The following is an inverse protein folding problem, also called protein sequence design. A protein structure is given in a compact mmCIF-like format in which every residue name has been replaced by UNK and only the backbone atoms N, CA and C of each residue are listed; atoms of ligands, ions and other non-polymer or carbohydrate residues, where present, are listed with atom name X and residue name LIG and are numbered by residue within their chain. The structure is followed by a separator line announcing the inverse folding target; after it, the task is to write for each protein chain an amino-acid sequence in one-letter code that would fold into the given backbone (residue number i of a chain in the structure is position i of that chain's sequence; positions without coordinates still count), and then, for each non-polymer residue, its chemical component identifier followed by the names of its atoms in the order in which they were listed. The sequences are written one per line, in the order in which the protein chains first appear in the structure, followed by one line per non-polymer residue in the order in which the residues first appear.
data_IF_923448412266
#
_entry.id   IF_923448412266
#
_cell.length_a   1.000
_cell.length_b   1.000
_cell.length_c   1.000
_cell.angle_alpha   90.00
_cell.angle_beta   90.00
_cell.angle_gamma   90.00
#
_symmetry.space_group_name_H-M   'P 1'
#
loop_
_entity.id
_entity.type
_entity.pdbx_description
1 polymer ?
#
# COMPACT_ATOMS: atom_id res chain seq x y z
N UNK A 1 19.85 -23.78 -11.50
CA UNK A 1 19.42 -23.98 -12.57
C UNK A 1 19.81 -22.23 -12.56
N UNK A 2 19.81 -21.42 -13.91
CA UNK A 2 19.26 -20.27 -14.14
C UNK A 2 18.59 -19.27 -13.60
N UNK A 3 19.25 -18.38 -13.07
CA UNK A 3 17.98 -17.31 -12.16
C UNK A 3 16.89 -16.63 -13.30
N UNK A 4 15.90 -16.56 -13.20
CA UNK A 4 14.75 -15.46 -14.09
C UNK A 4 14.93 -13.96 -13.70
N UNK A 5 16.54 -13.56 -13.29
CA UNK A 5 16.94 -12.08 -13.07
C UNK A 5 16.90 -11.10 -14.01
N UNK A 6 15.97 -9.58 -13.75
CA UNK A 6 16.34 -8.96 -14.64
C UNK A 6 17.27 -7.77 -13.70
N UNK A 7 18.50 -7.26 -14.12
CA UNK A 7 19.55 -6.56 -13.68
C UNK A 7 19.61 -5.20 -14.88
N UNK A 8 19.48 -4.53 -14.41
CA UNK A 8 19.81 -2.67 -14.94
C UNK A 8 20.92 -2.68 -15.56
N UNK A 9 21.13 -1.59 -16.06
CA UNK A 9 22.48 -1.20 -16.47
C UNK A 9 23.19 -0.50 -15.03
N UNK A 10 21.87 0.20 -14.62
CA UNK A 10 22.20 1.44 -13.09
C UNK A 10 22.39 0.63 -11.77
N UNK A 11 22.09 -0.67 -12.15
CA UNK A 11 22.06 -2.03 -10.76
C UNK A 11 23.21 -1.96 -10.74
N UNK A 12 23.49 -2.44 -12.20
CA UNK A 12 25.18 -3.12 -12.60
C UNK A 12 26.41 -2.18 -12.50
N UNK A 13 26.08 -1.05 -12.95
CA UNK A 13 27.09 0.40 -12.64
C UNK A 13 27.52 0.24 -11.21
N UNK A 14 26.37 -0.03 -10.05
CA UNK A 14 26.50 0.33 -8.75
C UNK A 14 27.09 -0.95 -7.65
N UNK A 15 26.45 -2.23 -8.27
CA UNK A 15 27.28 -3.35 -7.19
C UNK A 15 28.18 -3.86 -8.27
N UNK A 16 28.58 -3.32 -9.67
CA UNK A 16 30.01 -3.76 -10.02
C UNK A 16 29.63 -5.11 -10.96
N UNK A 17 30.22 -5.27 -11.99
CA UNK A 17 30.27 -5.99 -13.33
C UNK A 17 30.17 -7.76 -12.08
N UNK A 18 31.32 -8.40 -11.93
CA UNK A 18 31.89 -9.45 -11.00
C UNK A 18 30.04 -9.53 -10.03
N UNK A 19 29.66 -9.12 -8.93
CA UNK A 19 28.60 -9.26 -8.70
C UNK A 19 27.63 -9.25 -9.55
N UNK A 20 27.19 -8.62 -10.68
CA UNK A 20 26.11 -8.91 -11.27
C UNK A 20 25.58 -10.06 -11.98
N UNK A 21 26.92 -10.55 -12.50
CA UNK A 21 26.93 -12.05 -13.10
C UNK A 21 27.17 -12.87 -12.10
N UNK A 22 27.34 -12.59 -10.67
CA UNK A 22 27.42 -13.77 -9.76
C UNK A 22 25.91 -13.74 -9.37
N UNK A 23 25.00 -12.82 -9.63
CA UNK A 23 23.45 -12.82 -9.23
C UNK A 23 22.93 -13.61 -10.46
N UNK A 24 23.28 -13.23 -11.28
CA UNK A 24 22.62 -13.92 -12.65
C UNK A 24 23.22 -15.25 -13.02
N UNK A 25 24.28 -15.83 -12.65
CA UNK A 25 24.73 -17.01 -12.05
C UNK A 25 23.66 -18.14 -11.04
N UNK A 26 23.25 -16.97 -10.07
CA UNK A 26 22.30 -17.50 -8.86
C UNK A 26 23.09 -17.86 -7.97
N UNK A 27 24.43 -17.14 -7.50
CA UNK A 27 25.09 -17.49 -6.45
C UNK A 27 24.22 -16.65 -4.97
N UNK A 28 24.10 -15.52 -5.02
CA UNK A 28 23.59 -14.87 -4.18
C UNK A 28 22.19 -14.72 -4.32
N UNK A 29 21.26 -14.80 -5.10
CA UNK A 29 20.39 -14.15 -5.36
C UNK A 29 19.11 -15.17 -4.68
N UNK A 30 18.63 -15.26 -4.00
CA UNK A 30 17.70 -16.34 -3.05
C UNK A 30 16.64 -16.90 -4.06
N UNK A 31 16.18 -18.05 -3.49
CA UNK A 31 15.09 -18.60 -4.07
C UNK A 31 14.00 -18.33 -4.49
N UNK A 32 13.26 -18.66 -2.42
CA UNK A 32 12.66 -17.32 -2.35
C UNK A 32 12.32 -16.47 -2.21
N UNK A 33 11.79 -14.99 -2.54
CA UNK A 33 11.89 -13.66 -1.82
C UNK A 33 10.34 -13.05 -1.53
N UNK A 34 10.27 -12.16 -0.54
CA UNK A 34 9.62 -11.28 -0.18
C UNK A 34 9.46 -10.00 -0.91
N UNK A 35 8.02 -10.34 -2.36
CA UNK A 35 8.48 -9.00 -3.23
C UNK A 35 8.34 -7.53 -2.84
N UNK A 36 9.54 -6.32 -2.50
CA UNK A 36 9.53 -5.55 -1.91
C UNK A 36 8.55 -4.56 -2.21
N UNK A 37 7.74 -4.30 -3.64
CA UNK A 37 6.58 -3.62 -3.64
C UNK A 37 5.44 -4.17 -3.24
N UNK A 38 4.96 -5.34 -3.83
CA UNK A 38 3.63 -6.32 -2.99
C UNK A 38 3.66 -6.81 -1.59
N UNK A 39 4.84 -7.36 -1.62
CA UNK A 39 5.11 -7.97 -0.33
C UNK A 39 4.61 -9.67 -0.47
N UNK A 40 3.76 -9.79 -1.55
CA UNK A 40 3.69 -11.41 -1.71
C UNK A 40 5.03 -12.34 -2.25
N UNK A 41 5.38 -13.36 -1.72
CA UNK A 41 6.14 -14.09 -2.14
C UNK A 41 6.28 -14.21 -3.46
N UNK A 42 7.38 -14.32 -3.72
CA UNK A 42 8.20 -14.94 -5.24
C UNK A 42 8.90 -16.04 -5.35
N UNK A 43 9.48 -16.27 -6.37
CA UNK A 43 10.31 -17.62 -6.44
C UNK A 43 11.15 -17.06 -8.08
N UNK A 44 12.67 -16.62 -7.58
CA UNK A 44 13.33 -16.26 -8.90
C UNK A 44 13.68 -17.33 -9.68
N UNK A 45 13.59 -18.72 -9.42
CA UNK A 45 13.25 -20.20 -10.42
C UNK A 45 12.88 -20.13 -11.33
N UNK A 46 11.39 -19.36 -10.96
CA UNK A 46 9.90 -20.03 -11.40
C UNK A 46 9.10 -18.80 -11.96
N UNK A 47 10.09 -17.66 -11.99
CA UNK A 47 9.26 -16.11 -12.01
C UNK A 47 10.08 -15.23 -12.43
N UNK A 48 10.52 -13.91 -13.58
CA UNK A 48 11.04 -13.18 -13.74
C UNK A 48 10.40 -12.06 -12.79
N UNK A 49 11.91 -11.66 -12.21
CA UNK A 49 12.29 -11.14 -10.86
C UNK A 49 12.93 -9.72 -11.29
N UNK A 50 12.64 -9.06 -10.67
CA UNK A 50 13.28 -7.62 -10.77
C UNK A 50 14.47 -7.26 -9.52
N UNK A 51 15.72 -7.16 -9.62
CA UNK A 51 16.50 -6.76 -8.93
C UNK A 51 16.28 -5.00 -8.47
N UNK A 52 16.25 -4.72 -6.99
CA UNK A 52 16.06 -3.31 -6.64
C UNK A 52 17.08 -2.88 -5.67
N UNK A 53 17.86 -2.05 -6.22
CA UNK A 53 19.38 -1.53 -5.22
C UNK A 53 18.58 -0.18 -4.63
N UNK A 54 18.51 -0.77 -2.99
CA UNK A 54 18.17 0.84 -2.76
C UNK A 54 19.71 1.37 -1.84
N UNK A 55 20.01 2.68 -2.23
CA UNK A 55 20.91 3.06 -1.83
C UNK A 55 20.85 4.40 -0.86
N UNK A 56 21.62 4.27 0.22
CA UNK A 56 21.87 5.25 1.14
C UNK A 56 23.44 6.22 0.84
N UNK A 57 23.57 7.14 2.14
CA UNK A 57 24.69 7.71 2.28
C UNK A 57 25.54 6.49 2.72
N UNK A 58 25.80 5.83 3.30
CA UNK A 58 26.76 4.73 3.47
C UNK A 58 26.34 3.65 3.38
N UNK A 59 24.71 3.09 2.70
CA UNK A 59 24.36 1.68 2.96
C UNK A 59 23.45 1.51 1.72
N UNK A 60 24.20 0.03 1.50
CA UNK A 60 23.18 -0.45 -0.38
C UNK A 60 22.26 -2.03 0.23
N UNK A 61 21.34 -1.73 -0.12
CA UNK A 61 20.61 -2.84 0.47
C UNK A 61 19.94 -3.54 -1.01
N UNK A 62 20.29 -4.58 -1.49
CA UNK A 62 19.70 -5.61 -2.87
C UNK A 62 18.33 -6.21 -2.16
N UNK A 63 17.45 -5.96 -3.00
CA UNK A 63 16.04 -6.75 -2.77
C UNK A 63 15.37 -7.04 -4.18
N UNK A 64 14.46 -7.72 -4.39
CA UNK A 64 14.06 -8.96 -5.02
C UNK A 64 12.24 -8.02 -5.37
N UNK A 65 11.51 -7.98 -6.15
CA UNK A 65 10.04 -7.75 -6.82
C UNK A 65 9.70 -8.88 -8.47
N UNK A 66 8.73 -9.02 -8.04
CA UNK A 66 7.95 -9.19 -9.57
C UNK A 66 8.59 -8.38 -10.25
N UNK A 67 8.64 -8.50 -12.07
CA UNK A 67 9.07 -7.91 -12.80
C UNK A 67 7.56 -7.44 -13.12
N UNK A 68 6.46 -7.38 -13.18
CA UNK A 68 5.70 -7.09 -13.29
C UNK A 68 5.08 -5.94 -12.09
N UNK A 69 6.27 -5.98 -11.10
CA UNK A 69 5.52 -4.80 -9.85
C UNK A 69 6.34 -3.81 -9.99
N UNK A 70 7.33 -4.02 -10.31
CA UNK A 70 8.63 -2.71 -10.85
C UNK A 70 10.11 -3.21 -11.34
N UNK A 71 9.97 -2.12 -12.41
CA UNK A 71 11.78 -2.68 -12.89
C UNK A 71 12.77 -2.60 -12.43
N UNK A 72 13.79 -3.30 -12.85
CA UNK A 72 14.71 -3.59 -12.00
C UNK A 72 15.85 -1.51 -12.06
N UNK A 73 15.86 -1.42 -10.58
CA UNK A 73 16.08 -0.11 -10.41
C UNK A 73 17.24 0.26 -9.65
N UNK A 74 17.95 1.46 -9.48
CA UNK A 74 18.24 1.81 -8.30
C UNK A 74 17.47 3.22 -7.51
N UNK A 75 16.94 2.67 -6.37
CA UNK A 75 16.27 3.61 -5.71
C UNK A 75 17.16 4.68 -4.29
N UNK A 76 17.21 5.58 -4.37
CA UNK A 76 17.96 6.46 -3.67
C UNK A 76 17.13 6.71 -2.24
N UNK A 77 16.97 6.77 -1.11
CA UNK A 77 16.48 6.44 0.02
C UNK A 77 17.49 6.92 1.46
N UNK A 78 16.75 7.82 2.18
CA UNK A 78 17.40 8.05 3.38
C UNK A 78 17.90 7.04 4.48
N UNK A 79 19.17 7.28 5.25
CA UNK A 79 19.59 6.21 5.83
C UNK A 79 18.93 5.42 6.80
N UNK A 80 18.36 6.38 7.68
CA UNK A 80 17.05 6.23 8.59
C UNK A 80 16.08 5.10 8.29
N UNK A 81 15.71 5.08 6.35
CA UNK A 81 14.72 4.21 5.94
C UNK A 81 15.66 2.92 5.34
N UNK A 82 16.99 3.03 5.37
CA UNK A 82 17.39 1.94 4.69
C UNK A 82 17.27 0.96 5.82
N UNK A 83 17.79 1.53 7.37
CA UNK A 83 17.94 0.61 8.64
C UNK A 83 16.66 0.42 8.97
N UNK A 84 15.32 0.88 8.95
CA UNK A 84 14.26 0.20 8.89
C UNK A 84 13.91 -0.86 8.37
N UNK A 85 14.21 -0.88 6.98
CA UNK A 85 14.42 -1.87 5.60
C UNK A 85 15.21 -2.98 6.25
N UNK A 86 16.19 -3.23 6.68
CA UNK A 86 17.17 -3.74 6.87
C UNK A 86 16.49 -4.65 8.11
N UNK A 87 16.02 -3.97 9.11
CA UNK A 87 15.31 -4.94 10.65
C UNK A 87 14.52 -5.66 9.86
N UNK A 88 13.17 -5.34 9.00
CA UNK A 88 12.37 -6.35 8.40
C UNK A 88 12.67 -7.35 8.04
N UNK A 89 14.04 -6.96 6.70
CA UNK A 89 14.73 -8.19 5.74
C UNK A 89 15.78 -9.51 6.55
N UNK A 90 16.42 -8.25 7.71
CA UNK A 90 17.41 -9.83 8.82
C UNK A 90 16.43 -10.76 9.58
N UNK A 91 15.37 -10.15 9.68
CA UNK A 91 14.64 -11.22 10.23
C UNK A 91 15.28 -11.47 12.17
N UNK A 92 15.38 -10.18 12.76
CA UNK A 92 16.02 -10.64 13.99
C UNK A 92 14.95 -10.62 15.12
N UNK A 93 13.90 -11.29 15.26
CA UNK A 93 12.79 -12.02 15.66
C UNK A 93 12.93 -13.71 15.53
N UNK A 94 13.69 -14.26 14.88
CA UNK A 94 13.98 -15.79 15.01
C UNK A 94 15.04 -16.15 16.08
N UNK A 95 14.57 -16.52 17.43
CA UNK A 95 14.73 -17.46 18.24
C UNK A 95 15.25 -18.78 17.41
N UNK A 96 16.09 -19.50 17.79
CA UNK A 96 16.20 -20.95 17.44
C UNK A 96 15.48 -22.18 18.25
N UNK A 97 14.87 -22.72 16.88
CA UNK A 97 13.33 -23.29 16.88
C UNK A 97 14.71 -25.17 17.31
N UNK A 98 14.64 -25.01 18.58
CA UNK A 98 14.75 -26.53 18.74
C UNK A 98 13.87 -27.47 18.65
N UNK A 99 13.69 -28.56 17.97
CA UNK A 99 12.90 -29.59 17.82
C UNK A 99 12.99 -30.17 18.67
N UNK A 100 11.40 -30.35 19.72
CA UNK A 100 11.26 -31.60 20.75
C UNK A 100 10.51 -30.64 21.81
N UNK A 101 9.42 -30.27 22.35
CA UNK A 101 8.59 -30.07 23.51
C UNK A 101 7.04 -30.08 22.90
N UNK A 102 6.25 -30.49 23.41
CA UNK A 102 5.24 -30.98 23.55
C UNK A 102 3.77 -29.51 23.97
N UNK A 103 3.21 -29.23 23.59
CA UNK A 103 2.47 -27.77 23.99
C UNK A 103 1.70 -27.54 25.32
N UNK A 104 2.24 -27.08 25.72
CA UNK A 104 1.51 -26.13 27.21
C UNK A 104 0.51 -25.12 26.48
N UNK A 105 -0.41 -24.77 27.20
CA UNK A 105 -1.50 -23.69 26.87
C UNK A 105 -0.82 -22.49 26.68
N UNK A 106 -0.87 -21.22 25.27
CA UNK A 106 -0.13 -20.49 25.33
C UNK A 106 -0.71 -19.34 25.96
N UNK A 107 0.22 -18.64 26.70
CA UNK A 107 -0.09 -17.55 27.48
C UNK A 107 -0.07 -16.24 26.30
N UNK A 108 -0.89 -14.87 27.08
CA UNK A 108 -1.41 -14.02 25.86
C UNK A 108 -0.36 -13.18 25.39
N UNK A 109 0.29 -13.87 24.36
CA UNK A 109 1.27 -12.30 23.51
C UNK A 109 0.88 -11.03 23.72
N UNK A 110 1.76 -10.13 24.39
CA UNK A 110 1.59 -8.40 24.63
C UNK A 110 1.56 -8.38 22.82
N UNK A 111 0.13 -7.11 22.89
CA UNK A 111 0.47 -6.33 21.82
C UNK A 111 0.47 -5.30 21.93
N UNK A 112 1.79 -4.59 21.76
CA UNK A 112 2.34 -3.28 21.49
C UNK A 112 1.89 -3.16 19.91
N UNK A 113 1.07 -2.17 20.57
CA UNK A 113 0.38 -1.72 18.80
C UNK A 113 0.55 -1.52 17.65
N UNK A 114 0.23 -2.36 16.69
CA UNK A 114 0.34 -2.83 15.39
C UNK A 114 -0.41 -1.24 14.54
N UNK A 115 0.45 -0.54 14.36
CA UNK A 115 0.25 0.46 13.36
C UNK A 115 -0.71 -0.27 12.15
N UNK A 116 -2.36 0.08 11.87
CA UNK A 116 -2.21 -0.62 10.39
C UNK A 116 -1.97 0.04 9.24
N UNK A 117 -1.41 -0.62 8.34
CA UNK A 117 -1.03 0.39 7.23
C UNK A 117 -2.06 0.06 6.21
N UNK A 118 -2.38 1.46 5.84
CA UNK A 118 -3.59 1.86 4.48
C UNK A 118 -3.27 1.90 3.27
N UNK A 119 -3.74 0.49 2.20
CA UNK A 119 -3.21 0.60 0.89
C UNK A 119 -4.51 1.59 0.19
N UNK A 120 -4.06 2.84 -0.74
CA UNK A 120 -4.57 3.72 -1.35
C UNK A 120 -4.35 3.43 -2.66
N UNK A 121 -5.35 2.82 -3.39
CA UNK A 121 -5.21 3.20 -5.02
C UNK A 121 -5.79 3.97 -5.56
N UNK A 122 -5.39 4.83 -6.29
CA UNK A 122 -5.60 6.07 -7.21
C UNK A 122 -6.76 5.42 -8.56
N UNK A 123 -8.02 6.35 -8.95
CA UNK A 123 -8.77 5.69 -10.42
C UNK A 123 -9.69 6.15 -10.52
N UNK A 124 -10.57 6.12 -11.55
CA UNK A 124 -11.44 6.82 -12.18
C UNK A 124 -12.85 6.24 -11.94
N UNK A 125 -14.01 6.96 -11.24
CA UNK A 125 -14.90 5.91 -11.76
C UNK A 125 -16.16 6.92 -12.63
N UNK A 126 -16.76 6.36 -12.83
CA UNK A 126 -18.14 6.92 -13.73
C UNK A 126 -19.37 7.12 -12.47
N UNK A 127 -20.27 8.50 -12.31
CA UNK A 127 -21.17 8.66 -11.66
C UNK A 127 -21.99 9.74 -12.61
N UNK A 128 -23.48 9.22 -13.00
CA UNK A 128 -24.22 9.92 -13.30
C UNK A 128 -23.93 10.35 -15.10
N UNK A 129 -22.68 9.47 -15.27
CA UNK A 129 -21.94 9.71 -17.10
C UNK A 129 -20.50 10.16 -17.03
N UNK A 130 -20.36 10.96 -15.72
CA UNK A 130 -19.26 11.81 -15.05
C UNK A 130 -18.12 10.96 -14.61
N UNK A 131 -17.11 11.24 -15.44
CA UNK A 131 -15.58 10.71 -14.56
C UNK A 131 -15.06 11.56 -13.27
N UNK A 132 -15.17 10.89 -11.82
CA UNK A 132 -14.55 11.41 -10.93
C UNK A 132 -13.64 10.97 -10.74
N UNK A 133 -12.80 11.52 -10.12
CA UNK A 133 -11.48 11.23 -8.99
C UNK A 133 -11.66 10.20 -8.03
N UNK A 134 -11.48 9.22 -7.81
CA UNK A 134 -11.73 8.16 -6.88
C UNK A 134 -10.03 7.89 -5.81
N UNK A 135 -10.26 7.69 -5.01
CA UNK A 135 -9.35 7.24 -3.97
C UNK A 135 -9.80 5.34 -3.33
N UNK A 136 -9.06 4.91 -3.54
CA UNK A 136 -10.14 3.38 -3.15
C UNK A 136 -8.90 3.16 -1.98
N UNK A 137 -9.61 2.77 -0.27
CA UNK A 137 -8.42 2.38 0.47
C UNK A 137 -9.05 1.40 1.18
N UNK A 138 -8.12 0.66 1.61
CA UNK A 138 -8.15 -0.69 1.91
C UNK A 138 -6.95 -0.95 2.68
N UNK A 139 -7.08 -1.82 4.50
CA UNK A 139 -6.37 -1.45 5.10
C UNK A 139 -5.49 -3.45 4.96
N UNK A 140 -3.92 -3.09 5.41
CA UNK A 140 -3.15 -4.34 5.07
C UNK A 140 -3.67 -5.94 5.95
N UNK A 141 -4.74 -5.25 7.05
CA UNK A 141 -5.19 -6.44 7.73
C UNK A 141 -6.64 -6.03 8.61
N UNK A 142 -7.42 -6.29 9.49
CA UNK A 142 -8.02 -6.19 10.24
C UNK A 142 -7.67 -5.25 11.34
N UNK A 143 -8.38 -3.83 11.00
CA UNK A 143 -8.87 -3.27 12.20
C UNK A 143 -8.95 -3.24 13.33
N UNK A 144 -8.34 -2.84 14.91
CA UNK A 144 -8.96 -2.63 15.80
C UNK A 144 -8.61 -1.76 16.24
N UNK A 145 -9.75 -1.16 17.26
CA UNK A 145 -9.71 0.09 18.23
C UNK A 145 -8.53 0.19 19.09
N UNK A 146 -7.77 0.99 19.57
CA UNK A 146 -6.87 1.46 20.13
C UNK A 146 -7.46 0.80 21.79
N UNK A 147 -6.64 -0.21 22.23
CA UNK A 147 -6.73 -0.69 23.38
C UNK A 147 -8.16 -1.78 23.45
N UNK A 148 -8.90 -2.54 22.23
CA UNK A 148 -9.50 -2.96 22.00
C UNK A 148 -8.78 -4.75 22.20
N UNK A 149 -9.07 -5.65 22.80
CA UNK A 149 -8.94 -6.89 22.74
C UNK A 149 -9.85 -8.22 22.00
N UNK A 150 -10.90 -7.16 21.14
CA UNK A 150 -11.85 -7.71 19.98
C UNK A 150 -10.91 -8.13 19.10
N UNK A 151 -11.60 -9.59 18.53
CA UNK A 151 -10.82 -9.65 16.93
C UNK A 151 -11.27 -9.34 15.71
N UNK A 152 -13.09 -8.44 16.19
CA UNK A 152 -13.69 -7.86 15.32
C UNK A 152 -12.89 -6.58 14.42
N UNK A 153 -13.12 -6.60 12.98
CA UNK A 153 -12.69 -5.55 12.17
C UNK A 153 -13.54 -4.38 12.57
N UNK A 154 -12.89 -3.47 13.20
CA UNK A 154 -13.54 -2.10 13.16
C UNK A 154 -13.65 -0.88 12.32
N UNK A 155 -12.80 -1.12 11.06
CA UNK A 155 -12.58 -0.35 10.23
C UNK A 155 -13.82 0.23 9.63
N UNK A 156 -14.60 -0.30 9.26
CA UNK A 156 -15.83 0.36 8.87
C UNK A 156 -16.47 1.03 9.55
N UNK A 157 -16.63 0.54 10.89
CA UNK A 157 -17.66 1.44 12.19
C UNK A 157 -16.75 2.79 12.27
N UNK A 158 -15.49 2.32 12.39
CA UNK A 158 -14.92 3.84 12.36
C UNK A 158 -15.22 4.73 11.57
N UNK A 159 -15.11 4.58 9.99
CA UNK A 159 -15.39 5.56 9.56
C UNK A 159 -16.89 6.09 9.04
N UNK A 160 -17.69 5.00 9.75
CA UNK A 160 -18.97 5.52 9.83
C UNK A 160 -19.07 6.55 10.84
N UNK A 161 -18.26 6.48 12.05
CA UNK A 161 -18.47 7.74 12.97
C UNK A 161 -17.81 8.67 13.17
N UNK A 162 -16.45 8.81 10.93
CA UNK A 162 -16.34 9.82 11.00
C UNK A 162 -16.76 10.31 9.68
N UNK A 163 -18.39 10.15 9.83
CA UNK A 163 -19.12 10.87 8.67
C UNK A 163 -18.88 9.93 7.23
N UNK A 164 -18.54 8.99 6.93
CA UNK A 164 -18.73 7.92 5.85
C UNK A 164 -19.94 7.48 6.09
N UNK A 165 -20.71 7.68 4.41
CA UNK A 165 -21.77 6.51 4.66
C UNK A 165 -22.10 5.32 3.61
N UNK A 166 -22.40 4.10 4.15
CA UNK A 166 -22.58 3.07 3.79
C UNK A 166 -23.27 3.40 1.67
N UNK A 167 -22.67 2.23 0.90
CA UNK A 167 -22.83 2.64 -0.37
C UNK A 167 -23.46 1.47 -1.05
N UNK A 168 -24.57 1.98 -1.34
CA UNK A 168 -25.68 1.02 -1.54
C UNK A 168 -26.17 1.05 -3.29
N UNK A 169 -25.45 2.28 -4.29
CA UNK A 169 -25.42 2.26 -5.44
C UNK A 169 -24.11 2.71 -6.15
N UNK A 170 -23.58 2.41 -6.94
CA UNK A 170 -22.31 3.20 -7.21
C UNK A 170 -22.26 3.94 -8.38
N UNK A 171 -23.43 4.21 -9.20
CA UNK A 171 -23.89 5.48 -9.94
C UNK A 171 -24.14 6.83 -8.94
N UNK A 172 -24.27 6.38 -7.63
CA UNK A 172 -24.51 7.73 -6.89
C UNK A 172 -23.44 8.30 -6.48
N UNK A 173 -23.83 9.46 -6.36
CA UNK A 173 -22.39 10.63 -5.35
C UNK A 173 -22.88 10.61 -4.10
N UNK A 174 -21.50 10.02 -3.53
CA UNK A 174 -21.41 9.96 -1.80
C UNK A 174 -21.88 11.16 -1.50
N UNK A 175 -22.40 10.79 0.13
CA UNK A 175 -22.58 12.22 0.48
C UNK A 175 -21.17 13.42 0.81
N UNK A 176 -21.19 14.22 1.12
CA UNK A 176 -20.15 15.14 1.49
C UNK A 176 -19.35 14.95 2.82
N UNK A 177 -17.95 14.94 2.87
CA UNK A 177 -17.39 15.12 4.56
C UNK A 177 -16.53 16.21 4.55
N UNK A 178 -16.96 17.40 4.50
CA UNK A 178 -15.92 18.50 4.33
C UNK A 178 -14.81 18.61 5.46
N UNK A 179 -15.14 17.90 6.84
CA UNK A 179 -14.10 18.17 7.50
C UNK A 179 -13.06 16.95 7.18
N UNK A 180 -13.06 15.87 6.18
CA UNK A 180 -11.94 15.66 5.54
C UNK A 180 -10.96 16.12 4.71
N UNK A 181 -10.09 15.62 3.82
CA UNK A 181 -9.76 16.18 2.49
C UNK A 181 -8.18 15.44 1.99
N UNK A 182 -8.51 15.80 0.83
CA UNK A 182 -7.33 14.92 -0.13
C UNK A 182 -6.35 16.03 -0.44
N UNK A 183 -5.12 16.12 -0.20
CA UNK A 183 -3.48 16.75 0.17
C UNK A 183 -2.76 16.33 -1.58
N UNK A 184 -3.21 17.07 -2.01
CA UNK A 184 -2.45 17.35 -3.91
C UNK A 184 -2.06 18.43 -4.05
N UNK A 185 -0.57 17.93 -3.92
CA UNK A 185 0.57 19.02 -4.28
C UNK A 185 1.27 18.29 -5.27
N UNK A 186 1.74 19.55 -6.50
CA UNK A 186 2.53 19.11 -7.49
C UNK A 186 2.02 17.88 -8.79
N UNK A 187 0.65 17.90 -8.23
CA UNK A 187 0.26 17.00 -9.75
C UNK A 187 0.59 15.40 -8.51
N UNK A 188 1.13 15.56 -7.42
CA UNK A 188 0.64 14.20 -6.67
C UNK A 188 -0.04 14.15 -5.51
N UNK A 189 -0.83 12.93 -5.30
CA UNK A 189 -1.36 13.02 -3.88
C UNK A 189 -0.41 12.38 -2.47
N UNK A 190 -0.25 13.17 -1.69
CA UNK A 190 0.35 13.15 -0.42
C UNK A 190 -0.13 12.63 0.59
N UNK A 191 -1.04 13.15 0.86
CA UNK A 191 -2.12 12.72 2.10
C UNK A 191 -3.84 12.70 2.05
N UNK A 192 -4.12 11.81 2.86
CA UNK A 192 -5.71 11.97 3.26
C UNK A 192 -5.92 12.52 5.24
N UNK A 193 -6.33 13.74 4.91
CA UNK A 193 -6.56 14.71 5.96
C UNK A 193 -7.67 14.58 6.58
N UNK A 194 -7.90 14.44 8.00
CA UNK A 194 -8.77 14.14 9.00
C UNK A 194 -8.97 15.59 9.17
N UNK A 195 -10.06 15.82 10.27
CA UNK A 195 -10.44 16.79 11.27
C UNK A 195 -9.31 16.09 12.66
N UNK A 196 -8.43 17.17 12.68
CA UNK A 196 -7.94 17.24 13.89
C UNK A 196 -8.39 18.06 15.46
N UNK A 197 -7.36 18.67 16.16
CA UNK A 197 -8.00 19.87 16.79
C UNK A 197 -8.25 20.72 16.47
N UNK A 198 -9.34 22.27 16.88
CA UNK A 198 -10.18 22.89 16.48
C UNK A 198 -9.49 23.83 15.55
N UNK A 199 -9.81 23.91 14.61
CA UNK A 199 -8.80 24.21 13.19
C UNK A 199 -7.81 23.67 12.83
N UNK A 200 -7.44 22.38 12.91
CA UNK A 200 -6.63 21.69 12.58
C UNK A 200 -6.88 20.93 11.67
N UNK A 201 -6.07 20.01 10.62
CA UNK A 201 -6.25 18.94 10.13
C UNK A 201 -5.38 17.96 10.05
N UNK A 202 -5.30 16.54 10.38
CA UNK A 202 -3.94 15.89 11.24
C UNK A 202 -4.05 14.72 9.50
N UNK A 203 -3.03 14.34 9.12
CA UNK A 203 -2.89 13.61 8.53
C UNK A 203 -3.47 11.86 8.86
N UNK A 204 -4.54 11.09 8.55
CA UNK A 204 -4.92 9.89 8.79
C UNK A 204 -4.21 8.90 7.64
N UNK A 205 -4.22 8.92 6.72
CA UNK A 205 -3.12 8.86 5.84
C UNK A 205 -1.87 9.54 5.33
N UNK A 206 -0.56 8.75 4.97
CA UNK A 206 0.62 9.97 4.50
C UNK A 206 1.23 9.13 3.76
N UNK A 207 1.22 9.40 2.05
CA UNK A 207 1.97 8.39 1.09
C UNK A 207 3.92 8.60 1.77
N UNK A 208 4.00 7.43 2.12
CA UNK A 208 5.69 7.50 1.95
C UNK A 208 6.66 8.18 0.91
N UNK A 209 5.99 7.97 -0.34
CA UNK A 209 6.33 9.15 -1.36
C UNK A 209 5.32 9.00 -1.82
N UNK A 210 5.51 10.93 -2.61
CA UNK A 210 3.88 11.44 -2.83
C UNK A 210 3.72 10.64 -4.39
N UNK A 211 2.25 9.99 -4.26
CA UNK A 211 1.55 9.08 -5.04
C UNK A 211 1.49 9.86 -6.57
N UNK A 212 2.10 9.00 -8.03
CA UNK A 212 1.63 9.89 -8.99
C UNK A 212 0.13 9.08 -9.58
N UNK A 213 -0.33 10.24 -10.03
CA UNK A 213 -2.37 9.83 -10.47
C UNK A 213 -1.69 10.31 -12.17
N UNK A 214 -2.60 9.69 -12.67
CA UNK A 214 -2.83 9.63 -13.81
C UNK A 214 -3.51 10.86 -14.61
N UNK A 215 -3.03 11.52 -15.58
CA UNK A 215 -3.43 12.81 -16.23
C UNK A 215 -5.50 13.52 -16.30
N UNK A 216 -5.97 11.94 -16.31
CA UNK A 216 -7.40 11.78 -16.69
C UNK A 216 -7.72 11.92 -14.46
N UNK A 217 -6.99 11.74 -14.18
CA UNK A 217 -7.85 11.74 -12.29
C UNK A 217 -7.54 12.98 -12.03
N UNK A 218 -6.21 13.73 -12.43
CA UNK A 218 -6.12 14.83 -11.59
C UNK A 218 -7.03 15.98 -12.56
N UNK A 219 -7.01 15.50 -13.52
CA UNK A 219 -8.29 16.71 -14.77
C UNK A 219 -9.41 16.72 -13.94
N UNK A 220 -9.88 15.53 -13.71
CA UNK A 220 -11.18 15.38 -13.17
C UNK A 220 -11.43 16.08 -11.59
N UNK A 221 -10.11 15.44 -10.85
CA UNK A 221 -9.94 16.41 -9.63
C UNK A 221 -9.70 17.84 -9.47
N UNK A 222 -9.38 18.55 -10.73
CA UNK A 222 -9.11 20.16 -10.47
C UNK A 222 -10.18 20.58 -11.33
N UNK A 223 -11.42 19.52 -12.07
CA UNK A 223 -12.95 20.13 -12.73
C UNK A 223 -13.39 19.94 -11.19
N UNK A 224 -13.49 19.51 -10.78
CA UNK A 224 -14.30 18.66 -9.48
C UNK A 224 -14.12 19.38 -8.27
N UNK A 225 -13.25 19.77 -7.94
CA UNK A 225 -12.71 20.43 -7.04
C UNK A 225 -12.17 19.56 -5.47
N UNK A 226 -12.58 18.40 -6.15
CA UNK A 226 -13.10 17.10 -4.55
C UNK A 226 -12.34 15.61 -5.19
N UNK A 227 -12.15 14.75 -4.73
CA UNK A 227 -12.25 13.60 -4.38
C UNK A 227 -13.60 12.87 -4.30
N UNK A 228 -13.39 11.46 -4.21
CA UNK A 228 -14.23 10.47 -4.12
C UNK A 228 -13.11 9.67 -3.12
N UNK A 229 -13.55 9.18 -1.87
CA UNK A 229 -13.09 8.14 -1.37
C UNK A 229 -13.90 6.96 -0.88
N UNK A 230 -13.66 5.64 -1.13
CA UNK A 230 -14.14 4.71 -1.22
C UNK A 230 -13.29 3.81 0.00
N UNK A 231 -14.03 3.17 0.84
CA UNK A 231 -13.06 2.47 1.59
C UNK A 231 -13.67 0.72 1.91
N UNK A 232 -13.15 0.02 1.95
CA UNK A 232 -13.44 -1.85 2.52
C UNK A 232 -12.47 -2.25 2.99
N UNK A 233 -12.82 -3.13 3.82
CA UNK A 233 -12.12 -4.60 4.87
C UNK A 233 -11.33 -4.97 4.28
N UNK A 234 -9.57 -5.22 4.93
CA UNK A 234 -9.01 -5.91 4.39
C UNK A 234 -9.18 -7.28 3.55
N UNK A 235 -8.58 -7.44 2.34
CA UNK A 235 -9.20 -8.66 1.43
C UNK A 235 -10.66 -8.20 0.78
N UNK A 236 -10.81 -6.81 0.50
CA UNK A 236 -12.11 -7.11 0.18
C UNK A 236 -12.30 -6.51 -1.47
N UNK A 237 -11.23 -5.46 -1.74
CA UNK A 237 -11.20 -5.22 -3.26
C UNK A 237 -10.24 -5.52 -3.45
N UNK A 238 -9.21 -5.76 -3.32
CA UNK A 238 -7.97 -6.03 -3.52
C UNK A 238 -6.88 -5.41 -4.97
N UNK A 239 -6.13 -5.78 -5.32
CA UNK A 239 -5.34 -4.76 -6.28
C UNK A 239 -5.96 -4.96 -8.02
N UNK A 240 -6.42 -4.14 -8.01
CA UNK A 240 -7.18 -4.06 -9.49
C UNK A 240 -6.54 -3.09 -10.93
N UNK A 241 -6.21 -3.67 -11.66
CA UNK A 241 -5.13 -3.56 -12.26
C UNK A 241 -5.73 -2.72 -13.38
N UNK A 242 -7.18 -2.37 -13.80
CA UNK A 242 -8.02 -1.24 -14.69
C UNK A 242 -9.06 -0.89 -14.07
N UNK A 243 -9.94 -0.05 -14.52
CA UNK A 243 -10.22 0.58 -13.69
C UNK A 243 -12.16 0.10 -13.80
N UNK A 244 -11.67 -0.59 -14.53
CA UNK A 244 -13.63 -1.45 -14.56
C UNK A 244 -13.50 -2.55 -13.98
N UNK A 245 -12.56 -3.27 -13.40
CA UNK A 245 -12.72 -4.23 -12.96
C UNK A 245 -12.22 -3.73 -11.33
N UNK A 246 -11.56 -2.77 -10.66
CA UNK A 246 -12.16 -1.55 -10.02
C UNK A 246 -13.40 -1.29 -9.53
N UNK A 247 -14.07 -0.77 -10.91
CA UNK A 247 -16.20 -0.57 -10.57
C UNK A 247 -16.15 -2.05 -10.19
N UNK A 248 -16.12 -2.82 -10.71
CA UNK A 248 -17.16 -4.35 -10.46
C UNK A 248 -16.33 -4.73 -8.99
N UNK A 249 -15.26 -4.35 -8.13
CA UNK A 249 -14.82 -4.70 -7.27
C UNK A 249 -15.82 -3.22 -6.10
N UNK A 250 -15.90 -2.51 -6.13
CA UNK A 250 -16.74 -1.48 -5.55
C UNK A 250 -18.51 -2.21 -5.48
N UNK A 251 -18.46 -2.71 -7.04
CA UNK A 251 -19.95 -2.72 -7.14
C UNK A 251 -20.49 -4.20 -6.24
N UNK A 252 -19.12 -5.48 -5.61
CA UNK A 252 -19.32 -6.00 -5.34
C UNK A 252 -19.21 -6.09 -3.86
N UNK A 253 -18.79 -4.74 -3.38
CA UNK A 253 -18.49 -4.89 -1.87
C UNK A 253 -19.72 -3.94 -1.12
N UNK A 254 -19.71 -3.10 -2.29
CA UNK A 254 -21.59 -2.30 -2.13
C UNK A 254 -22.61 -3.16 -2.15
N UNK A 255 -22.67 -4.03 -2.59
CA UNK A 255 -23.58 -5.66 -2.69
C UNK A 255 -23.58 -6.04 -1.47
N UNK A 256 -22.31 -6.48 -0.76
CA UNK A 256 -21.93 -6.59 0.43
C UNK A 256 -22.45 -6.46 1.68
N UNK A 257 -22.60 -5.00 1.15
CA UNK A 257 -22.57 -3.99 2.57
C UNK A 257 -21.11 -3.30 3.46
N UNK A 258 -20.42 -3.53 2.75
CA UNK A 258 -19.10 -3.69 2.96
C UNK A 258 -18.02 -2.47 2.19
N UNK A 259 -18.85 -1.57 1.65
CA UNK A 259 -18.54 -0.65 1.44
C UNK A 259 -18.54 0.72 1.67
N UNK A 260 -18.08 1.82 2.21
CA UNK A 260 -18.47 3.41 2.80
C UNK A 260 -17.77 3.99 2.08
N UNK A 261 -18.47 5.98 1.45
CA UNK A 261 -17.91 6.11 0.81
C UNK A 261 -17.79 7.78 1.39
N UNK A 262 -17.42 8.96 0.87
CA UNK A 262 -17.60 10.02 1.52
C UNK A 262 -17.15 11.39 0.03
N UNK A 263 -17.54 12.35 -0.44
CA UNK A 263 -17.05 13.26 -1.47
C UNK A 263 -15.83 14.34 -0.21
N UNK A 264 -14.57 14.33 -0.72
CA UNK A 264 -13.97 15.05 0.37
C UNK A 264 -12.99 16.19 -0.42
N UNK A 265 -13.39 17.25 -0.50
CA UNK A 265 -12.76 18.69 -0.83
C UNK A 265 -11.02 18.19 -0.78
N UNK A 266 -10.13 18.84 -2.09
CA UNK A 266 -9.03 18.80 -2.52
C UNK A 266 -8.82 19.75 -0.75
N UNK A 267 -7.10 19.18 -0.57
CA UNK A 267 -6.08 20.70 0.15
C UNK A 267 -4.75 21.14 -0.72
N UNK A 268 -4.22 21.74 -1.17
CA UNK A 268 -2.60 22.61 -1.55
C UNK A 268 -3.27 22.59 -2.52
N UNK A 269 -4.16 22.63 -3.41
CA UNK A 269 -4.16 22.93 -4.69
C UNK A 269 -4.23 24.61 -5.09
#
# INVERSE_FOLDING_TARGET
MPRMLDVSDDVRAEIGDEEADRLLAGGDAPGSYDCTSCRTPGDSEQERTSTVLFVGEETAVLAFAHATCIPSQVVPVSEEQLQGAVRSITGEDAAPRTPGAVPAPAAPVPTTGRQATLGITCGLVLIEGDLRPALVVEPDGPIARPGSVSLNDDFLPLLLEQGFHPVTDMNQLPAPNPGWSALLAMGKLHAVLQPGNPGSQAAWWQAHQPLAVSDGWRAAANKAQAVLMYAAPAGTIGHQPREDLMRQALEDAAAKGALVAAVMPLAGT
#
